data_IF_767425466139
#
_entry.id   IF_767425466139
#
_cell.length_a   1.000
_cell.length_b   1.000
_cell.length_c   1.000
_cell.angle_alpha   90.00
_cell.angle_beta   90.00
_cell.angle_gamma   90.00
#
_symmetry.space_group_name_H-M   'P 1'
#
loop_
_entity.id
_entity.type
_entity.pdbx_description
1 polymer ?
#
# COMPACT_ATOMS: atom_id res chain seq x y z
N UNK A 1 -70.07 32.40 54.03
CA UNK A 1 -71.22 30.96 53.69
C UNK A 1 -70.45 30.20 53.47
N UNK A 2 -69.98 29.53 54.38
CA UNK A 2 -70.45 28.24 55.20
C UNK A 2 -71.51 27.21 54.92
N UNK A 3 -70.60 25.92 54.49
CA UNK A 3 -70.99 24.44 54.82
C UNK A 3 -69.77 23.65 54.89
N UNK A 4 -69.76 22.74 55.64
CA UNK A 4 -69.88 22.11 56.52
C UNK A 4 -70.18 20.62 55.75
N UNK A 5 -70.11 19.48 56.11
CA UNK A 5 -68.94 18.87 56.88
C UNK A 5 -69.46 17.36 56.54
N UNK A 6 -67.55 16.52 56.58
CA UNK A 6 -67.56 15.16 56.74
C UNK A 6 -68.39 13.78 55.66
N UNK A 7 -67.56 13.45 54.81
CA UNK A 7 -67.44 12.07 55.10
C UNK A 7 -65.83 11.52 55.97
N UNK A 8 -65.09 10.75 56.71
CA UNK A 8 -64.43 9.98 56.61
C UNK A 8 -64.53 8.51 57.17
N UNK A 9 -63.20 7.68 57.17
CA UNK A 9 -62.54 6.32 57.09
C UNK A 9 -63.10 5.71 55.80
N UNK A 10 -62.30 4.60 55.32
CA UNK A 10 -60.96 3.93 55.46
C UNK A 10 -60.42 3.63 54.02
N UNK A 11 -59.24 3.48 53.74
CA UNK A 11 -58.15 3.27 54.73
C UNK A 11 -56.76 3.13 53.73
N UNK A 12 -55.51 2.82 54.60
CA UNK A 12 -54.48 2.00 54.33
C UNK A 12 -53.61 2.14 52.82
N UNK A 13 -52.75 3.13 52.94
CA UNK A 13 -51.72 2.79 51.43
C UNK A 13 -50.55 3.70 51.87
N UNK A 14 -49.30 3.77 52.48
CA UNK A 14 -48.41 4.56 52.22
C UNK A 14 -47.34 4.11 51.09
N UNK A 15 -47.38 4.95 50.16
CA UNK A 15 -46.35 4.92 49.07
C UNK A 15 -45.54 5.85 48.85
N UNK A 16 -44.36 6.65 49.46
CA UNK A 16 -43.61 7.35 48.99
C UNK A 16 -43.24 7.49 47.57
N UNK A 17 -42.48 7.97 47.18
CA UNK A 17 -42.45 8.52 45.52
C UNK A 17 -41.23 8.17 45.05
N UNK A 18 -40.62 6.69 44.92
CA UNK A 18 -39.88 6.89 43.83
C UNK A 18 -39.90 7.23 41.99
N UNK A 19 -38.85 8.03 41.60
CA UNK A 19 -39.02 8.21 40.31
C UNK A 19 -38.62 6.81 39.37
N UNK A 20 -39.38 6.30 38.60
CA UNK A 20 -38.43 5.25 38.02
C UNK A 20 -37.41 5.76 36.97
N UNK A 21 -36.48 4.79 36.99
CA UNK A 21 -35.44 5.58 36.26
C UNK A 21 -35.42 5.03 34.94
N UNK A 22 -34.60 5.93 34.11
CA UNK A 22 -34.91 5.12 32.49
C UNK A 22 -34.49 4.02 32.47
N UNK A 23 -34.94 2.95 32.53
CA UNK A 23 -34.68 1.51 31.69
C UNK A 23 -34.15 1.17 30.69
N UNK A 24 -33.38 0.87 30.53
CA UNK A 24 -32.43 0.71 28.60
C UNK A 24 -33.42 0.23 28.06
N UNK A 25 -34.47 1.12 27.06
CA UNK A 25 -35.14 0.72 26.14
C UNK A 25 -33.89 -0.17 25.25
N UNK A 26 -33.27 -1.39 25.55
CA UNK A 26 -32.54 -2.30 24.61
C UNK A 26 -33.02 -2.47 23.51
N UNK A 27 -33.18 -2.16 22.54
CA UNK A 27 -33.46 -2.25 21.08
C UNK A 27 -32.72 -3.45 20.91
N UNK A 28 -32.78 -4.39 20.57
CA UNK A 28 -31.98 -4.97 19.81
C UNK A 28 -31.61 -5.20 18.19
N UNK A 29 -31.68 -4.35 18.51
CA UNK A 29 -30.71 -4.12 16.44
C UNK A 29 -30.18 -5.05 16.18
N UNK A 30 -30.75 -5.97 15.42
CA UNK A 30 -29.35 -7.09 15.04
C UNK A 30 -28.69 -6.09 14.20
N UNK A 31 -27.21 -5.98 14.76
CA UNK A 31 -25.82 -5.97 14.08
C UNK A 31 -26.13 -5.85 12.54
N UNK A 32 -26.19 -4.19 12.10
CA UNK A 32 -26.09 -4.46 10.49
C UNK A 32 -24.58 -5.34 10.19
N UNK A 33 -25.17 -5.78 9.22
CA UNK A 33 -24.11 -6.61 8.77
C UNK A 33 -22.50 -6.19 7.79
N UNK A 34 -21.68 -5.29 8.34
CA UNK A 34 -20.97 -4.34 8.10
C UNK A 34 -19.77 -5.27 6.19
N UNK A 35 -20.03 -4.25 5.66
CA UNK A 35 -19.78 -4.91 4.27
C UNK A 35 -18.24 -3.85 4.16
N UNK A 36 -17.28 -4.78 5.10
CA UNK A 36 -15.82 -4.25 4.91
C UNK A 36 -14.81 -4.87 3.81
N UNK A 37 -14.44 -4.28 2.76
CA UNK A 37 -13.39 -4.46 1.99
C UNK A 37 -12.36 -4.26 2.11
N UNK A 38 -11.29 -5.25 2.20
CA UNK A 38 -9.89 -5.17 2.32
C UNK A 38 -9.01 -4.36 0.94
N UNK A 39 -8.40 -3.59 0.71
CA UNK A 39 -7.73 -3.10 -0.15
C UNK A 39 -6.25 -3.39 -0.23
N UNK A 40 -5.68 -3.42 -1.36
CA UNK A 40 -4.27 -3.52 -1.83
C UNK A 40 -3.99 -2.31 -2.34
N UNK A 41 -3.06 -1.54 -2.34
CA UNK A 41 -2.12 -0.44 -3.25
C UNK A 41 -1.13 -0.58 -3.62
N UNK A 42 -0.66 -0.44 -5.06
CA UNK A 42 0.63 -0.80 -5.90
C UNK A 42 0.79 0.20 -5.84
N UNK A 43 2.11 1.54 -5.53
CA UNK A 43 2.62 2.46 -6.13
C UNK A 43 3.52 2.19 -6.98
N UNK A 44 3.68 2.66 -8.21
CA UNK A 44 4.77 2.63 -9.41
C UNK A 44 5.72 3.14 -9.52
N UNK A 45 7.00 2.74 -9.37
CA UNK A 45 8.63 3.59 -9.83
C UNK A 45 7.73 5.14 -10.39
N UNK A 46 7.24 5.14 -11.28
CA UNK A 46 7.09 6.62 -12.22
C UNK A 46 6.38 7.67 -10.75
N UNK A 47 5.38 7.25 -10.35
CA UNK A 47 4.64 7.72 -9.41
C UNK A 47 5.60 8.55 -7.96
N UNK A 48 6.53 6.86 -7.40
CA UNK A 48 7.47 6.90 -6.15
C UNK A 48 9.01 8.22 -6.96
N UNK A 49 9.53 8.11 -7.73
CA UNK A 49 10.03 9.18 -8.34
C UNK A 49 9.19 10.32 -8.39
N UNK A 50 8.48 10.54 -8.93
CA UNK A 50 7.78 12.12 -8.77
C UNK A 50 7.58 12.30 -7.84
N UNK A 51 6.94 11.78 -6.83
CA UNK A 51 7.05 12.39 -5.33
C UNK A 51 8.30 12.74 -4.45
N UNK A 52 9.66 11.64 -4.95
CA UNK A 52 10.42 11.77 -4.45
C UNK A 52 11.29 13.46 -5.22
N UNK A 53 10.79 13.73 -5.84
CA UNK A 53 11.69 14.62 -6.65
C UNK A 53 10.64 15.83 -5.78
N UNK A 54 9.18 15.92 -5.76
CA UNK A 54 8.61 16.81 -4.86
C UNK A 54 9.16 16.96 -2.95
N UNK A 55 9.58 15.97 -2.69
CA UNK A 55 10.16 15.90 -1.24
C UNK A 55 11.82 15.82 -1.20
N UNK A 56 12.06 16.85 -2.32
CA UNK A 56 13.04 17.13 -2.43
C UNK A 56 14.64 15.72 -2.39
N UNK A 57 13.63 14.61 -3.21
CA UNK A 57 15.03 13.41 -2.47
C UNK A 57 15.06 12.56 -1.47
N UNK A 58 13.54 13.10 -0.19
CA UNK A 58 14.09 12.73 1.04
C UNK A 58 12.97 11.42 1.16
N UNK A 59 13.64 10.11 0.74
CA UNK A 59 12.86 8.84 1.14
C UNK A 59 11.66 8.75 2.46
N UNK A 60 12.07 9.34 3.15
CA UNK A 60 11.09 9.09 4.66
C UNK A 60 9.95 10.55 4.41
N UNK A 61 10.05 11.38 3.65
CA UNK A 61 9.13 12.27 2.94
C UNK A 61 8.37 11.82 2.22
N UNK A 62 8.93 10.69 1.07
CA UNK A 62 8.15 10.19 0.42
C UNK A 62 7.34 9.43 0.27
N UNK A 63 8.28 8.47 1.13
CA UNK A 63 7.22 7.28 1.85
C UNK A 63 5.81 7.71 2.61
N UNK A 64 6.19 8.48 3.83
CA UNK A 64 5.13 9.24 4.54
C UNK A 64 3.79 9.66 3.62
N UNK A 65 4.08 11.19 2.64
CA UNK A 65 3.39 11.21 1.60
C UNK A 65 2.90 10.56 0.94
N UNK A 66 3.36 9.32 0.26
CA UNK A 66 2.70 8.39 -0.19
C UNK A 66 1.46 7.26 0.96
N UNK A 67 1.94 7.04 1.87
CA UNK A 67 1.37 6.67 3.23
C UNK A 67 -0.39 7.34 3.43
N UNK A 68 0.09 8.64 3.57
CA UNK A 68 -0.77 9.43 3.98
C UNK A 68 -1.67 9.39 2.77
N UNK A 69 -1.57 9.47 1.50
CA UNK A 69 -2.54 9.89 0.56
C UNK A 69 -3.40 8.29 0.40
N UNK A 70 -2.72 7.59 -0.02
CA UNK A 70 -3.56 6.07 0.01
C UNK A 70 -4.22 5.97 1.46
N UNK A 71 -3.75 6.24 2.51
CA UNK A 71 -4.74 6.72 3.70
C UNK A 71 -5.94 7.52 3.14
N UNK A 72 -5.96 8.70 2.73
CA UNK A 72 -6.48 9.85 2.14
C UNK A 72 -7.84 9.28 1.62
N UNK A 73 -6.83 8.46 0.40
CA UNK A 73 -8.17 8.01 -0.78
C UNK A 73 -8.78 6.68 -0.17
N UNK A 74 -8.82 6.06 0.89
CA UNK A 74 -9.86 5.23 1.42
C UNK A 74 -10.86 5.96 2.65
N UNK A 75 -10.32 7.15 3.21
CA UNK A 75 -10.90 7.55 3.70
C UNK A 75 -11.77 8.75 3.19
N UNK A 76 -11.88 9.51 1.88
CA UNK A 76 -12.90 9.80 1.37
C UNK A 76 -13.59 9.01 0.25
N UNK A 77 -13.41 7.54 0.52
CA UNK A 77 -14.17 6.90 -0.46
C UNK A 77 -15.14 6.51 0.74
N UNK A 78 -14.41 6.29 1.97
CA UNK A 78 -15.64 5.85 3.31
C UNK A 78 -16.48 6.75 3.79
N UNK A 79 -16.13 8.09 3.46
CA UNK A 79 -17.10 9.41 3.10
C UNK A 79 -18.23 9.12 2.53
N UNK A 80 -18.40 8.76 1.74
CA UNK A 80 -19.40 8.58 0.36
C UNK A 80 -19.93 7.11 0.99
N UNK A 81 -18.98 5.91 0.36
CA UNK A 81 -19.81 4.26 0.69
C UNK A 81 -20.45 3.98 1.54
N UNK A 82 -19.88 4.86 2.99
CA UNK A 82 -20.59 3.90 3.84
C UNK A 82 -21.50 4.33 4.71
N UNK A 83 -22.06 5.73 4.19
CA UNK A 83 -22.87 6.55 4.54
C UNK A 83 -24.06 6.08 3.08
N UNK A 84 -24.27 5.48 2.26
CA UNK A 84 -24.65 5.39 1.05
C UNK A 84 -25.98 4.25 1.50
N UNK A 85 -27.25 4.26 0.89
CA UNK A 85 -28.14 2.65 1.02
C UNK A 85 -27.70 2.63 -0.55
N UNK A 86 -27.44 0.84 -0.05
CA UNK A 86 -27.81 0.32 -1.65
C UNK A 86 -28.72 -0.46 -1.91
N UNK A 87 -29.78 -0.43 -3.23
CA UNK A 87 -30.68 -1.26 -3.26
C UNK A 87 -30.90 -2.74 -4.34
N UNK A 88 -31.05 -3.82 -3.62
CA UNK A 88 -30.86 -4.69 -4.80
C UNK A 88 -31.58 -5.05 -5.50
N UNK A 89 -31.91 -6.43 -6.00
CA UNK A 89 -32.94 -7.31 -6.70
C UNK A 89 -34.56 -7.03 -5.74
N UNK A 90 -34.16 -7.25 -4.81
CA UNK A 90 -35.43 -7.64 -3.16
C UNK A 90 -35.47 -6.62 -2.82
N UNK A 91 -36.35 -6.63 -1.73
CA UNK A 91 -36.67 -5.62 -0.49
C UNK A 91 -35.24 -5.55 0.61
N UNK A 92 -34.00 -5.86 -0.44
CA UNK A 92 -32.77 -5.87 0.90
C UNK A 92 -32.51 -4.55 0.54
N UNK A 93 -32.07 -3.61 1.35
CA UNK A 93 -31.01 -2.34 2.28
C UNK A 93 -30.07 -2.76 2.09
N UNK A 94 -28.61 -2.35 1.51
CA UNK A 94 -27.64 -2.90 2.00
C UNK A 94 -26.76 -1.44 2.27
N UNK A 95 -26.30 -1.30 3.80
CA UNK A 95 -25.57 -0.35 4.27
C UNK A 95 -24.25 -0.57 5.32
N UNK A 96 -23.53 0.54 4.82
CA UNK A 96 -22.24 0.05 5.93
C UNK A 96 -21.24 -0.67 4.91
N UNK A 97 -21.27 -0.15 3.77
CA UNK A 97 -20.05 -0.63 2.34
C UNK A 97 -18.68 0.12 3.47
N UNK A 98 -17.66 -0.07 3.00
CA UNK A 98 -16.20 0.11 3.86
C UNK A 98 -15.29 -0.26 3.54
N UNK A 99 -14.01 0.53 3.35
CA UNK A 99 -12.46 -0.10 3.00
C UNK A 99 -11.84 -0.15 3.92
N UNK A 100 -11.08 -1.26 3.53
CA UNK A 100 -9.99 -0.80 4.88
C UNK A 100 -8.85 -0.73 4.32
N UNK A 101 -7.64 -0.20 4.43
CA UNK A 101 -6.04 -0.58 4.05
C UNK A 101 -5.42 -1.12 4.33
N UNK A 102 -5.23 -2.62 3.86
CA UNK A 102 -5.48 -3.98 4.63
C UNK A 102 -3.56 -4.07 3.99
N UNK A 103 -3.24 -3.71 2.65
CA UNK A 103 -1.46 -3.55 2.50
C UNK A 103 -1.40 -2.80 1.51
N UNK A 104 -0.18 -2.69 1.44
CA UNK A 104 0.12 -1.60 -0.18
C UNK A 104 1.92 -2.00 -0.10
N UNK A 105 2.23 -1.99 -1.58
CA UNK A 105 3.41 -1.75 -1.82
C UNK A 105 3.97 0.19 -2.08
N UNK A 106 5.24 0.23 -2.10
CA UNK A 106 6.00 1.24 -2.87
C UNK A 106 7.02 0.65 -3.52
N UNK A 107 7.02 0.50 -4.93
CA UNK A 107 8.12 0.07 -5.83
C UNK A 107 9.11 1.56 -6.11
N UNK A 108 10.04 0.97 -5.58
CA UNK A 108 11.20 1.99 -5.54
C UNK A 108 12.31 1.66 -6.54
N UNK A 109 11.88 0.45 -7.38
CA UNK A 109 12.84 0.51 -8.43
C UNK A 109 13.37 1.89 -9.05
N UNK A 110 14.54 1.71 -9.33
CA UNK A 110 15.57 2.67 -10.29
C UNK A 110 14.73 2.49 -11.82
N UNK A 111 14.49 1.52 -12.60
CA UNK A 111 13.99 1.60 -13.68
C UNK A 111 15.12 2.29 -14.85
N UNK A 112 16.69 2.45 -14.33
CA UNK A 112 17.57 2.79 -15.44
C UNK A 112 18.13 2.15 -16.73
N UNK A 113 17.09 1.25 -17.02
CA UNK A 113 17.43 0.33 -17.88
C UNK A 113 16.75 0.41 -19.41
N UNK A 114 17.09 1.26 -20.09
CA UNK A 114 15.81 1.29 -21.38
C UNK A 114 16.92 0.88 -22.93
N UNK A 115 16.68 -0.19 -22.91
CA UNK A 115 17.81 -0.77 -23.82
C UNK A 115 16.92 -0.57 -25.56
N UNK A 116 17.64 0.46 -26.31
CA UNK A 116 17.08 0.64 -27.72
C UNK A 116 17.40 -0.11 -28.50
N UNK A 117 16.26 -0.68 -29.72
CA UNK A 117 16.65 -1.66 -30.05
C UNK A 117 18.24 -1.30 -31.17
N UNK A 118 18.66 -2.33 -32.48
CA UNK A 118 19.53 -2.01 -33.20
C UNK A 118 19.16 -0.77 -34.16
N UNK A 119 17.80 -0.58 -33.90
CA UNK A 119 17.18 0.80 -35.06
C UNK A 119 16.88 2.15 -34.12
N UNK A 120 16.92 2.14 -32.91
CA UNK A 120 17.21 3.34 -32.11
C UNK A 120 15.46 3.30 -31.63
N UNK A 121 14.75 2.17 -31.76
CA UNK A 121 12.87 1.90 -31.77
C UNK A 121 13.10 1.60 -30.44
N UNK A 122 12.26 1.85 -29.58
CA UNK A 122 11.99 1.93 -27.49
C UNK A 122 10.72 0.96 -28.25
N UNK A 123 10.62 -0.41 -28.59
CA UNK A 123 9.91 -1.41 -28.22
C UNK A 123 9.53 -1.93 -26.86
N UNK A 124 8.88 -1.30 -26.26
CA UNK A 124 8.60 -1.94 -24.60
C UNK A 124 7.81 -3.28 -24.50
N UNK A 125 6.56 -2.66 -24.55
CA UNK A 125 5.63 -3.79 -24.67
C UNK A 125 4.45 -3.35 -25.89
N UNK A 126 3.80 -4.67 -26.49
CA UNK A 126 3.10 -4.21 -27.38
C UNK A 126 1.74 -4.67 -26.87
N UNK A 127 1.18 -3.20 -26.69
CA UNK A 127 -0.31 -2.96 -26.81
C UNK A 127 -1.35 -3.56 -27.12
N UNK A 128 -1.59 -4.09 -27.76
CA UNK A 128 -2.89 -4.65 -27.98
C UNK A 128 -4.08 -3.54 -28.40
N UNK A 129 -4.37 -3.75 -29.76
CA UNK A 129 -5.56 -2.92 -29.39
C UNK A 129 -6.99 -3.79 -29.71
N UNK A 130 -7.79 -3.94 -28.66
CA UNK A 130 -8.51 -4.86 -28.49
C UNK A 130 -9.65 -4.39 -27.26
N UNK A 131 -10.76 -4.86 -27.17
CA UNK A 131 -11.79 -4.15 -26.01
C UNK A 131 -11.08 -4.87 -24.79
N UNK A 132 -11.79 -4.30 -23.74
CA UNK A 132 -11.06 -4.63 -22.59
C UNK A 132 -11.29 -6.11 -21.75
N UNK A 133 -13.09 -6.32 -21.90
CA UNK A 133 -13.32 -7.91 -21.72
C UNK A 133 -11.96 -8.31 -22.34
N UNK A 134 -11.65 -8.90 -23.46
CA UNK A 134 -10.88 -9.35 -24.36
C UNK A 134 -9.63 -9.52 -24.05
N UNK A 135 -8.83 -8.53 -23.21
CA UNK A 135 -7.14 -8.33 -23.28
C UNK A 135 -6.80 -9.69 -22.53
N UNK A 136 -7.21 -10.48 -21.45
CA UNK A 136 -6.73 -11.27 -20.92
C UNK A 136 -7.02 -12.95 -21.90
N UNK A 137 -7.59 -12.72 -22.94
CA UNK A 137 -7.11 -13.62 -23.86
C UNK A 137 -5.98 -13.23 -24.98
N UNK A 138 -5.20 -12.61 -24.77
CA UNK A 138 -3.90 -11.63 -25.19
C UNK A 138 -2.60 -12.42 -24.32
N UNK A 139 -1.67 -12.92 -24.57
CA UNK A 139 -0.28 -12.32 -23.75
C UNK A 139 0.29 -11.44 -23.60
N UNK A 140 0.96 -11.41 -22.54
CA UNK A 140 1.52 -10.14 -22.30
C UNK A 140 2.90 -9.89 -22.54
N UNK A 141 3.63 -9.23 -23.46
CA UNK A 141 4.49 -9.18 -24.76
C UNK A 141 5.01 -8.09 -24.35
N UNK A 142 6.12 -7.86 -23.16
CA UNK A 142 6.94 -7.07 -23.06
C UNK A 142 8.26 -7.33 -23.32
N UNK A 143 9.33 -6.92 -23.49
CA UNK A 143 10.60 -6.41 -23.75
C UNK A 143 11.64 -7.52 -22.48
N UNK A 144 11.21 -6.39 -21.38
CA UNK A 144 11.65 -6.73 -20.14
C UNK A 144 10.09 -8.21 -19.62
N UNK A 145 10.51 -9.07 -20.04
CA UNK A 145 9.72 -10.36 -19.47
C UNK A 145 10.42 -10.18 -17.75
N UNK A 146 9.34 -11.44 -16.89
CA UNK A 146 9.23 -11.00 -15.76
C UNK A 146 10.46 -11.38 -14.92
N UNK A 147 11.72 -11.73 -15.13
CA UNK A 147 13.01 -11.27 -14.54
C UNK A 147 13.21 -9.96 -13.75
N UNK A 148 12.71 -8.36 -14.47
CA UNK A 148 12.66 -7.32 -14.23
C UNK A 148 11.32 -6.59 -13.77
N UNK A 149 11.10 -5.64 -12.98
CA UNK A 149 9.99 -5.27 -12.96
C UNK A 149 9.11 -4.73 -14.42
N UNK A 150 8.22 -5.22 -14.55
CA UNK A 150 7.50 -4.90 -15.63
C UNK A 150 6.74 -3.46 -15.72
N UNK A 151 6.69 -3.23 -14.88
CA UNK A 151 6.31 -1.80 -14.36
C UNK A 151 7.20 -0.59 -14.85
N UNK A 152 8.51 -0.83 -15.06
CA UNK A 152 9.44 0.08 -15.46
C UNK A 152 9.67 -0.09 -17.15
N UNK A 153 8.47 -0.86 -17.64
CA UNK A 153 8.54 -0.34 -19.16
C UNK A 153 7.54 1.18 -19.47
N UNK A 154 7.76 1.35 -20.41
CA UNK A 154 7.03 2.30 -21.09
C UNK A 154 5.51 1.76 -21.55
N UNK A 155 4.53 1.88 -20.90
CA UNK A 155 3.51 1.68 -20.76
C UNK A 155 2.67 2.84 -20.75
N UNK A 156 2.04 3.18 -22.24
CA UNK A 156 1.19 4.12 -22.84
C UNK A 156 -0.30 4.25 -22.66
N UNK A 157 -1.04 3.22 -22.19
CA UNK A 157 -2.08 2.70 -21.97
C UNK A 157 -2.65 2.70 -20.44
N UNK A 158 -3.77 3.28 -20.28
CA UNK A 158 -4.67 2.65 -18.65
C UNK A 158 -5.21 1.05 -18.61
N UNK A 159 -5.57 1.01 -20.09
CA UNK A 159 -6.27 -0.10 -20.21
C UNK A 159 -5.38 -1.15 -20.52
N UNK A 160 -4.01 -1.02 -20.89
CA UNK A 160 -2.92 -1.86 -20.96
C UNK A 160 -2.08 -2.15 -19.48
N UNK A 161 -2.19 -0.99 -18.91
CA UNK A 161 -1.74 -1.29 -16.99
C UNK A 161 -2.41 -1.78 -16.71
N UNK A 162 -4.28 -1.45 -16.69
CA UNK A 162 -4.80 -2.14 -16.08
C UNK A 162 -4.57 -4.13 -16.36
N UNK A 163 -4.59 -4.22 -17.55
CA UNK A 163 -4.12 -5.73 -17.90
C UNK A 163 -2.94 -6.28 -17.09
N UNK A 164 -1.79 -5.43 -17.30
CA UNK A 164 -0.10 -5.98 -16.04
C UNK A 164 -0.74 -6.27 -14.81
N UNK A 165 -1.76 -5.32 -14.60
CA UNK A 165 -2.16 -5.05 -13.25
C UNK A 165 -2.60 -6.55 -12.77
N UNK A 166 -3.79 -6.64 -13.27
CA UNK A 166 -4.66 -7.96 -13.41
C UNK A 166 -4.09 -8.76 -13.60
N UNK A 167 -3.01 -9.15 -13.78
CA UNK A 167 -2.43 -10.46 -14.27
C UNK A 167 -1.12 -10.81 -12.92
N UNK A 168 -1.59 -10.57 -12.36
CA UNK A 168 -0.87 -10.60 -10.40
C UNK A 168 -1.63 -11.38 -9.55
N UNK A 169 -1.42 -11.85 -8.46
CA UNK A 169 -2.10 -12.67 -7.18
C UNK A 169 -2.51 -11.52 -6.43
N UNK A 170 -3.37 -11.21 -7.10
CA UNK A 170 -4.82 -10.62 -6.02
C UNK A 170 -5.93 -10.90 -5.27
N UNK A 171 -5.96 -12.64 -5.30
CA UNK A 171 -6.39 -13.57 -4.02
C UNK A 171 -6.66 -12.87 -2.76
N UNK A 172 -5.53 -12.20 -2.16
CA UNK A 172 -5.94 -11.84 -0.58
C UNK A 172 -6.49 -11.07 -0.42
N UNK A 173 -7.02 -10.35 -1.39
CA UNK A 173 -7.75 -8.69 -1.20
C UNK A 173 -9.25 -8.65 -1.67
N UNK A 174 -9.82 -8.02 -1.45
CA UNK A 174 -11.53 -7.59 -1.44
C UNK A 174 -11.04 -6.72 -2.93
N UNK A 175 -10.18 -5.61 -3.03
CA UNK A 175 -9.88 -4.45 -3.90
C UNK A 175 -8.39 -4.49 -3.92
N UNK A 176 -8.10 -4.32 -5.53
CA UNK A 176 -6.29 -4.33 -5.57
C UNK A 176 -6.58 -2.64 -6.55
N UNK A 177 -5.61 -2.05 -6.30
CA UNK A 177 -5.01 -0.75 -6.72
C UNK A 177 -3.45 -0.05 -7.43
N UNK A 178 -3.40 -0.12 -8.50
CA UNK A 178 -2.46 1.05 -8.75
C UNK A 178 -2.38 2.18 -8.58
N UNK A 179 -1.49 2.75 -8.66
CA UNK A 179 -1.20 4.37 -8.50
C UNK A 179 -0.24 4.60 -9.54
N UNK A 180 0.11 5.13 -10.11
CA UNK A 180 0.94 6.00 -11.14
C UNK A 180 0.85 7.32 -11.40
N UNK A 181 1.93 7.63 -11.89
CA UNK A 181 2.55 9.08 -12.49
C UNK A 181 3.27 9.01 -13.82
N UNK A 182 1.95 9.03 -14.96
CA UNK A 182 2.51 8.62 -16.25
C UNK A 182 1.49 9.67 -17.25
N UNK A 183 2.25 9.76 -18.62
CA UNK A 183 1.91 10.72 -19.24
C UNK A 183 0.56 8.91 -20.84
N UNK A 184 -0.42 9.03 -20.42
CA UNK A 184 -1.05 8.29 -20.65
C UNK A 184 -1.97 8.77 -21.86
N UNK A 185 -2.36 7.87 -23.27
CA UNK A 185 -3.12 8.12 -24.01
C UNK A 185 -4.57 7.95 -23.76
N UNK A 186 -5.09 7.52 -22.87
CA UNK A 186 -6.41 7.20 -23.22
C UNK A 186 -6.83 7.72 -22.13
N UNK A 187 -7.04 7.05 -20.66
CA UNK A 187 -8.09 7.74 -19.20
C UNK A 187 -6.76 8.03 -17.83
N UNK A 188 -7.62 8.60 -17.30
CA UNK A 188 -7.12 8.81 -15.64
C UNK A 188 -7.17 8.09 -14.40
N UNK A 189 -8.50 7.06 -14.75
CA UNK A 189 -8.62 6.01 -13.72
C UNK A 189 -8.91 5.31 -15.06
N UNK A 190 -9.06 3.75 -13.98
CA UNK A 190 -9.36 2.71 -14.91
C UNK A 190 -9.90 1.27 -14.07
N UNK A 191 -11.04 0.63 -13.46
CA UNK A 191 -11.10 -0.29 -13.25
C UNK A 191 -12.33 -1.37 -13.56
N UNK A 192 -12.50 -2.43 -13.13
CA UNK A 192 -13.27 -3.30 -13.75
C UNK A 192 -14.56 -3.59 -13.46
N UNK A 193 -15.45 -3.47 -13.55
CA UNK A 193 -17.07 -3.25 -13.90
C UNK A 193 -17.09 -4.46 -12.93
N UNK A 194 -17.80 -4.37 -11.65
CA UNK A 194 -18.65 -5.95 -11.13
C UNK A 194 -20.09 -5.71 -11.83
N UNK A 195 -20.03 -7.19 -12.28
CA UNK A 195 -21.27 -7.66 -12.88
C UNK A 195 -21.52 -7.21 -14.10
N UNK A 196 -20.64 -6.23 -15.14
CA UNK A 196 -20.92 -5.24 -16.52
C UNK A 196 -22.47 -6.15 -17.64
N UNK A 197 -21.59 -6.89 -17.89
CA UNK A 197 -23.06 -7.89 -18.06
C UNK A 197 -23.68 -8.78 -17.67
N UNK A 198 -24.87 -7.91 -16.66
CA UNK A 198 -26.19 -9.03 -15.73
C UNK A 198 -26.53 -10.18 -16.25
N UNK A 199 -26.15 -10.55 -17.67
CA UNK A 199 -26.69 -12.01 -17.98
C UNK A 199 -25.30 -12.95 -17.96
N UNK A 200 -24.47 -11.96 -17.61
CA UNK A 200 -23.68 -13.55 -17.79
C UNK A 200 -22.75 -13.89 -16.13
N UNK A 201 -22.87 -15.08 -15.63
CA UNK A 201 -22.55 -15.53 -14.05
C UNK A 201 -20.99 -14.88 -14.12
N UNK A 202 -19.91 -15.20 -14.93
CA UNK A 202 -18.51 -15.16 -15.42
C UNK A 202 -18.66 -13.47 -14.75
N UNK A 203 -19.26 -12.36 -15.20
CA UNK A 203 -19.32 -11.00 -14.77
C UNK A 203 -19.39 -10.74 -13.54
N UNK A 204 -20.23 -11.31 -12.93
CA UNK A 204 -20.41 -11.16 -11.25
C UNK A 204 -19.43 -12.68 -10.63
N UNK A 205 -18.64 -12.86 -10.78
CA UNK A 205 -17.52 -13.99 -10.38
C UNK A 205 -16.37 -13.72 -10.26
N UNK A 206 -16.18 -13.20 -11.75
CA UNK A 206 -13.93 -12.66 -11.98
C UNK A 206 -14.32 -11.11 -12.10
N UNK A 207 -14.94 -10.05 -11.91
CA UNK A 207 -14.97 -9.32 -12.62
C UNK A 207 -15.09 -7.92 -11.19
N UNK A 208 -14.39 -6.93 -10.91
CA UNK A 208 -14.77 -5.95 -9.85
C UNK A 208 -14.42 -6.53 -8.26
N UNK A 209 -15.08 -6.21 -7.21
CA UNK A 209 -15.25 -6.38 -5.76
C UNK A 209 -14.95 -8.07 -5.44
N UNK A 210 -14.40 -8.64 -4.87
CA UNK A 210 -14.50 -9.95 -4.42
C UNK A 210 -14.07 -10.90 -6.16
N UNK A 211 -13.14 -10.49 -6.90
CA UNK A 211 -13.25 -11.45 -8.32
C UNK A 211 -12.06 -12.59 -7.57
N UNK A 212 -12.56 -13.82 -8.46
CA UNK A 212 -12.23 -14.92 -8.08
C UNK A 212 -10.74 -14.93 -9.31
N UNK A 213 -9.94 -15.82 -9.92
CA UNK A 213 -9.14 -16.29 -11.05
C UNK A 213 -9.93 -16.64 -11.66
N UNK A 214 -10.31 -15.70 -13.06
CA UNK A 214 -10.00 -15.98 -14.09
C UNK A 214 -9.23 -16.99 -15.04
N UNK A 215 -9.20 -18.46 -14.96
CA UNK A 215 -8.80 -19.20 -15.62
C UNK A 215 -9.37 -19.66 -16.97
N UNK A 216 -9.96 -18.88 -17.77
CA UNK A 216 -10.09 -18.61 -19.22
C UNK A 216 -8.69 -17.90 -20.04
N UNK A 217 -8.15 -17.19 -18.90
CA UNK A 217 -7.24 -16.11 -19.30
C UNK A 217 -5.96 -16.71 -19.94
N UNK A 218 -5.10 -16.70 -20.80
CA UNK A 218 -3.86 -17.34 -20.81
C UNK A 218 -2.69 -16.43 -19.97
N UNK A 219 -2.82 -16.03 -19.09
CA UNK A 219 -2.05 -16.02 -18.41
C UNK A 219 -2.74 -16.41 -16.74
N UNK A 220 -2.04 -17.39 -16.20
CA UNK A 220 -2.69 -18.49 -14.98
C UNK A 220 -2.83 -17.84 -13.77
N UNK A 221 -2.55 -16.16 -13.31
CA UNK A 221 -3.01 -16.15 -12.14
C UNK A 221 -3.68 -13.88 -13.01
N UNK A 222 -4.84 -14.07 -13.14
CA UNK A 222 -5.41 -13.02 -13.94
C UNK A 222 -6.66 -12.51 -13.23
N UNK A 223 -6.44 -11.93 -11.92
CA UNK A 223 -7.67 -11.44 -11.22
C UNK A 223 -8.17 -10.15 -11.63
N UNK A 224 -9.45 -9.63 -11.70
CA UNK A 224 -9.95 -8.64 -12.45
C UNK A 224 -10.88 -7.76 -10.99
N UNK A 225 -9.97 -7.97 -9.91
CA UNK A 225 -10.82 -7.19 -8.44
C UNK A 225 -9.51 -5.50 -8.69
N UNK A 226 -9.34 -5.54 -9.37
CA UNK A 226 -8.04 -4.53 -9.68
C UNK A 226 -8.48 -3.39 -10.53
N UNK A 227 -8.34 -1.63 -10.25
CA UNK A 227 -7.85 -0.91 -10.58
C UNK A 227 -6.77 0.11 -11.06
N UNK A 228 -6.67 0.85 -11.36
CA UNK A 228 -5.48 1.88 -11.90
C UNK A 228 -5.81 3.54 -11.82
N UNK A 229 -5.26 4.21 -10.97
CA UNK A 229 -5.33 5.66 -10.78
C UNK A 229 -3.90 5.97 -11.00
N UNK A 230 -4.10 7.09 -12.65
CA UNK A 230 -2.90 8.03 -12.72
C UNK A 230 -3.05 9.53 -11.79
N UNK A 231 -1.88 9.85 -11.59
CA UNK A 231 -2.09 10.57 -10.79
C UNK A 231 -1.59 12.45 -11.66
N UNK A 232 -0.66 11.83 -12.82
CA UNK A 232 -0.44 13.01 -13.80
C UNK A 232 -1.43 13.74 -14.66
N UNK A 233 -1.99 14.70 -14.30
CA UNK A 233 -3.07 15.34 -14.90
C UNK A 233 -2.68 16.08 -16.20
N UNK A 234 -4.15 16.58 -16.86
CA UNK A 234 -3.48 17.24 -18.36
C UNK A 234 -2.86 18.60 -17.92
N UNK A 235 -2.97 19.20 -16.78
CA UNK A 235 -1.97 20.48 -16.91
C UNK A 235 -0.56 19.97 -16.44
N UNK A 236 -0.18 18.61 -16.20
CA UNK A 236 1.31 18.51 -15.88
C UNK A 236 1.44 18.65 -14.89
N UNK A 237 0.34 18.70 -13.51
CA UNK A 237 0.50 18.76 -12.34
C UNK A 237 0.37 17.81 -11.62
N UNK A 238 0.72 17.29 -10.30
CA UNK A 238 0.96 16.56 -9.84
C UNK A 238 -0.56 16.90 -8.77
N UNK A 239 -1.23 16.12 -8.88
CA UNK A 239 -2.89 16.48 -8.64
C UNK A 239 -3.32 15.49 -7.39
N UNK A 240 -2.94 15.03 -6.06
CA UNK A 240 -3.71 14.75 -5.42
C UNK A 240 -5.11 14.46 -4.94
N UNK A 241 -5.42 15.65 -5.09
CA UNK A 241 -7.26 15.92 -4.80
C UNK A 241 -7.94 15.51 -6.15
N UNK A 242 -7.66 15.68 -7.25
CA UNK A 242 -8.34 15.13 -8.63
C UNK A 242 -7.74 13.40 -8.48
N UNK A 243 -7.15 12.91 -7.78
CA UNK A 243 -6.51 11.07 -8.00
C UNK A 243 -7.57 11.04 -7.40
N UNK A 244 -7.64 11.64 -5.63
CA UNK A 244 -8.63 11.23 -4.53
C UNK A 244 -9.94 10.90 -5.58
N UNK A 245 -10.59 11.96 -5.86
CA UNK A 245 -11.57 11.38 -6.58
C UNK A 245 -11.99 10.80 -7.73
N UNK A 246 -11.14 11.05 -8.52
CA UNK A 246 -11.26 9.56 -10.04
C UNK A 246 -10.84 8.20 -8.95
N UNK A 247 -10.32 7.89 -7.59
CA UNK A 247 -10.10 6.51 -7.09
C UNK A 247 -11.62 6.65 -6.59
N UNK A 248 -12.13 7.67 -6.05
CA UNK A 248 -13.75 7.26 -5.39
C UNK A 248 -14.38 6.94 -6.59
N UNK A 249 -14.40 7.27 -7.49
CA UNK A 249 -15.03 6.97 -9.40
C UNK A 249 -15.09 5.27 -9.30
N UNK A 250 -14.00 5.12 -9.23
CA UNK A 250 -13.71 3.91 -9.88
C UNK A 250 -13.63 2.66 -8.62
N UNK A 251 -13.56 3.01 -7.52
CA UNK A 251 -14.02 1.97 -6.78
C UNK A 251 -15.79 1.73 -6.91
N UNK A 252 -16.38 2.43 -7.50
CA UNK A 252 -18.05 2.76 -7.87
C UNK A 252 -18.11 2.09 -8.89
N UNK A 253 -17.20 1.81 -10.00
CA UNK A 253 -16.66 0.81 -10.96
C UNK A 253 -16.56 -0.69 -10.88
N UNK A 254 -15.96 -0.35 -9.34
CA UNK A 254 -15.40 -1.89 -8.97
C UNK A 254 -15.97 -2.55 -8.31
N UNK A 255 -17.42 -1.62 -7.64
CA UNK A 255 -18.65 -2.05 -7.02
C UNK A 255 -20.13 -2.70 -7.66
N UNK A 256 -19.97 -2.02 -9.62
CA UNK A 256 -20.62 -2.62 -10.30
C UNK A 256 -21.72 -1.28 -10.86
N UNK A 257 -21.39 0.07 -10.67
CA UNK A 257 -22.15 0.88 -11.20
C UNK A 257 -21.26 1.48 -12.84
N UNK A 258 -22.06 1.98 -13.46
CA UNK A 258 -21.97 2.43 -14.64
C UNK A 258 -21.86 3.91 -14.52
N UNK A 259 -21.69 4.27 -15.84
CA UNK A 259 -21.82 5.88 -15.70
C UNK A 259 -23.30 6.34 -15.89
N UNK A 260 -23.47 7.45 -15.53
CA UNK A 260 -24.44 8.03 -15.17
C UNK A 260 -24.99 8.92 -16.48
N UNK A 261 -24.82 8.06 -17.41
CA UNK A 261 -25.17 9.28 -18.81
C UNK A 261 -26.30 8.78 -19.31
N UNK A 262 -27.66 7.94 -18.77
CA UNK A 262 -28.95 7.49 -19.01
C UNK A 262 -29.56 8.59 -18.52
N UNK A 263 -29.99 9.47 -19.40
CA UNK A 263 -30.76 10.74 -19.23
C UNK A 263 -32.49 10.14 -19.30
N UNK A 264 -32.56 9.39 -19.87
CA UNK A 264 -34.06 8.70 -19.62
C UNK A 264 -34.38 7.98 -18.48
N UNK A 265 -33.24 7.30 -17.68
CA UNK A 265 -33.55 6.75 -16.48
C UNK A 265 -33.72 7.34 -15.28
N UNK A 266 -33.17 9.44 -15.50
CA UNK A 266 -33.79 9.84 -14.49
C UNK A 266 -32.35 9.90 -13.46
N UNK A 267 -31.51 8.88 -14.13
CA UNK A 267 -29.87 8.92 -12.86
C UNK A 267 -28.98 9.89 -13.63
N UNK A 268 -29.05 10.85 -14.62
CA UNK A 268 -28.37 11.98 -14.89
C UNK A 268 -29.22 13.48 -14.26
N UNK A 269 -28.09 14.10 -13.95
CA UNK A 269 -28.17 15.37 -13.57
C UNK A 269 -28.07 16.51 -14.83
N UNK A 270 -28.03 16.29 -15.97
CA UNK A 270 -27.48 16.52 -17.43
C UNK A 270 -28.38 17.49 -17.55
N UNK A 271 -28.05 19.00 -18.32
CA UNK A 271 -29.06 20.39 -18.45
C UNK A 271 -29.85 20.57 -17.63
N UNK A 272 -30.03 20.53 -16.48
CA UNK A 272 -30.09 21.36 -15.01
C UNK A 272 -29.11 22.24 -14.90
N UNK A 273 -29.52 23.62 -14.72
CA UNK A 273 -28.59 24.57 -14.56
C UNK A 273 -27.41 25.07 -13.43
N UNK A 274 -28.16 24.23 -12.20
CA UNK A 274 -27.72 24.54 -11.34
C UNK A 274 -27.17 23.28 -10.82
N UNK A 275 -27.37 21.95 -11.43
CA UNK A 275 -26.94 20.73 -10.65
C UNK A 275 -25.94 20.35 -10.69
N UNK A 276 -24.79 19.99 -9.66
CA UNK A 276 -23.73 19.12 -9.77
C UNK A 276 -24.11 17.82 -10.37
N UNK A 277 -22.65 17.36 -11.18
CA UNK A 277 -23.04 15.86 -11.73
C UNK A 277 -23.12 14.86 -10.39
N UNK A 278 -23.36 13.69 -10.71
CA UNK A 278 -23.24 12.80 -9.94
C UNK A 278 -21.70 12.19 -10.03
N UNK A 279 -21.71 11.63 -8.50
CA UNK A 279 -20.34 10.85 -8.90
C UNK A 279 -19.39 10.23 -10.05
N UNK A 280 -20.53 9.38 -10.64
CA UNK A 280 -20.41 8.36 -11.30
C UNK A 280 -20.68 8.81 -13.05
N UNK A 281 -20.38 10.30 -13.13
CA UNK A 281 -20.77 10.77 -14.67
C UNK A 281 -19.31 10.51 -15.65
N UNK A 282 -20.00 10.17 -16.40
CA UNK A 282 -18.39 9.73 -17.70
C UNK A 282 -17.65 11.14 -17.81
N UNK A 283 -18.20 12.57 -17.56
CA UNK A 283 -17.40 13.90 -17.52
C UNK A 283 -15.91 13.92 -16.42
N UNK A 284 -14.86 13.17 -17.06
CA UNK A 284 -13.89 13.10 -16.35
C UNK A 284 -13.28 14.63 -15.93
N UNK A 285 -13.27 16.05 -16.69
CA UNK A 285 -13.16 17.02 -15.94
C UNK A 285 -13.67 16.98 -14.78
N UNK A 286 -14.85 17.13 -14.43
CA UNK A 286 -15.92 17.03 -13.42
C UNK A 286 -15.59 16.38 -12.55
N UNK A 287 -14.75 15.37 -12.65
CA UNK A 287 -14.82 14.24 -11.19
C UNK A 287 -12.92 14.44 -11.19
N UNK A 288 -12.37 15.16 -11.96
CA UNK A 288 -10.75 15.65 -11.53
C UNK A 288 -11.23 17.12 -10.94
N UNK A 289 -11.93 18.28 -11.08
CA UNK A 289 -12.19 19.13 -10.16
C UNK A 289 -12.79 18.99 -9.15
N UNK A 290 -13.59 18.09 -8.85
CA UNK A 290 -13.89 17.64 -8.08
C UNK A 290 -15.57 18.51 -7.78
N UNK A 291 -15.85 18.45 -9.35
CA UNK A 291 -17.29 19.64 -9.56
C UNK A 291 -18.20 18.63 -9.30
N UNK A 292 -18.31 18.09 -8.62
CA UNK A 292 -19.33 16.54 -8.92
C UNK A 292 -20.26 16.78 -7.12
N UNK A 293 -21.27 16.40 -7.04
CA UNK A 293 -22.45 16.80 -5.93
C UNK A 293 -21.76 15.46 -5.13
N UNK A 294 -20.53 14.54 -5.16
CA UNK A 294 -19.96 13.45 -4.11
C UNK A 294 -21.02 12.83 -3.71
N UNK A 295 -22.22 12.20 -4.43
CA UNK A 295 -22.75 11.53 -4.42
C UNK A 295 -23.64 10.62 -5.11
N UNK A 296 -23.69 9.33 -5.15
CA UNK A 296 -24.07 8.28 -6.31
C UNK A 296 -25.42 8.38 -6.78
N UNK A 297 -25.92 8.00 -8.02
CA UNK A 297 -27.22 8.41 -8.56
C UNK A 297 -27.94 6.57 -7.83
N UNK A 298 -29.18 7.57 -8.30
CA UNK A 298 -30.21 6.13 -8.03
C UNK A 298 -29.72 5.03 -9.16
N UNK A 299 -29.23 5.17 -10.05
CA UNK A 299 -28.76 4.06 -10.89
C UNK A 299 -27.74 3.64 -10.28
N UNK A 300 -26.61 3.86 -9.92
CA UNK A 300 -25.30 3.49 -9.16
C UNK A 300 -25.81 2.74 -7.96
N UNK A 301 -26.80 3.19 -7.36
CA UNK A 301 -27.00 3.06 -5.43
C UNK A 301 -27.63 1.43 -6.08
N UNK A 302 -28.42 1.49 -7.02
CA UNK A 302 -29.13 0.15 -7.57
C UNK A 302 -28.20 -1.15 -7.73
N UNK A 303 -27.61 -0.82 -9.48
CA UNK A 303 -26.27 -1.67 -9.62
C UNK A 303 -25.79 -2.02 -8.53
N UNK A 304 -24.91 -1.18 -7.67
CA UNK A 304 -24.36 -1.69 -6.42
C UNK A 304 -24.90 -2.67 -5.91
N UNK A 305 -26.35 -2.11 -5.31
CA UNK A 305 -26.96 -2.93 -3.97
C UNK A 305 -27.27 -4.46 -5.37
N UNK A 306 -27.31 -4.26 -6.52
CA UNK A 306 -27.82 -5.78 -7.73
C UNK A 306 -26.82 -6.67 -7.07
N UNK A 307 -25.44 -6.40 -7.21
CA UNK A 307 -24.32 -6.85 -7.27
C UNK A 307 -23.74 -7.69 -5.39
N UNK A 308 -24.09 -6.38 -4.61
CA UNK A 308 -24.04 -6.83 -3.21
C UNK A 308 -25.03 -7.85 -2.93
N UNK A 309 -26.79 -8.02 -3.48
CA UNK A 309 -27.23 -9.21 -2.83
C UNK A 309 -26.75 -10.61 -3.61
N UNK A 310 -25.48 -10.51 -4.20
CA UNK A 310 -24.84 -11.80 -4.72
C UNK A 310 -23.33 -12.00 -4.30
N UNK A 311 -22.59 -11.25 -3.93
CA UNK A 311 -21.58 -11.40 -3.54
C UNK A 311 -21.20 -11.40 -2.22
N UNK A 312 -20.63 -12.30 -1.27
CA UNK A 312 -20.41 -12.23 0.33
C UNK A 312 -19.17 -11.92 0.84
N UNK A 313 -18.17 -12.01 0.09
CA UNK A 313 -16.51 -11.69 0.51
C UNK A 313 -16.06 -11.54 1.59
N UNK A 314 -16.99 -10.24 1.90
CA UNK A 314 -16.81 -8.83 2.86
C UNK A 314 -16.33 -9.72 4.15
N UNK A 315 -15.12 -9.19 5.04
CA UNK A 315 -14.83 -9.34 6.09
C UNK A 315 -14.22 -10.49 6.00
N UNK A 316 -13.79 -11.59 4.95
CA UNK A 316 -12.57 -13.11 5.49
C UNK A 316 -11.53 -12.92 4.39
N UNK A 317 -11.24 -11.91 3.87
CA UNK A 317 -9.89 -11.68 3.12
C UNK A 317 -8.88 -10.70 4.25
N UNK A 318 -8.63 -11.48 5.05
CA UNK A 318 -7.52 -10.87 6.03
C UNK A 318 -6.34 -11.10 5.72
N UNK A 319 -6.13 -9.47 5.17
CA UNK A 319 -4.97 -8.80 5.47
C UNK A 319 -4.73 -8.56 7.06
N UNK A 320 -3.94 -8.82 8.14
CA UNK A 320 -3.81 -8.77 9.36
C UNK A 320 -4.23 -7.10 9.40
N UNK A 321 -5.02 -6.86 10.62
CA UNK A 321 -4.99 -5.34 11.49
C UNK A 321 -3.70 -4.85 11.93
N UNK A 322 -2.31 -4.97 11.64
CA UNK A 322 -1.28 -4.76 11.71
C UNK A 322 -1.07 -3.81 10.09
N UNK A 323 -0.19 -2.51 9.81
CA UNK A 323 -0.56 -1.98 8.86
C UNK A 323 1.42 -2.29 8.56
N UNK A 324 1.59 -3.84 7.73
CA UNK A 324 2.83 -4.20 7.59
C UNK A 324 3.08 -3.17 5.85
N UNK A 325 4.55 -2.51 6.14
CA UNK A 325 4.97 -2.26 5.20
C UNK A 325 6.01 -3.07 4.40
N UNK A 326 5.71 -3.95 3.17
CA UNK A 326 6.47 -4.49 3.06
C UNK A 326 8.09 -3.85 2.54
N UNK A 327 8.97 -4.15 2.41
CA UNK A 327 10.07 -3.75 2.10
C UNK A 327 10.50 -3.36 0.68
N UNK A 328 10.84 -2.81 -0.37
CA UNK A 328 10.95 -3.05 -1.64
C UNK A 328 11.72 -4.12 -1.64
N UNK A 329 11.84 -4.80 -2.10
CA UNK A 329 12.83 -5.94 -2.29
C UNK A 329 13.11 -5.38 -3.82
N UNK A 330 14.54 -5.39 -3.95
CA UNK A 330 15.58 -5.41 -5.19
C UNK A 330 16.07 -6.89 -5.55
N UNK A 331 14.91 -7.75 -5.01
CA UNK A 331 15.49 -9.45 -5.47
C UNK A 331 14.09 -9.70 -6.41
N UNK A 332 14.42 -10.54 -7.88
CA UNK A 332 13.21 -10.54 -8.32
C UNK A 332 12.16 -11.30 -8.02
N UNK A 333 10.66 -10.51 -7.54
CA UNK A 333 9.71 -11.14 -6.74
C UNK A 333 9.25 -12.23 -7.66
N UNK A 334 8.99 -13.17 -7.42
CA UNK A 334 8.67 -14.45 -7.38
C UNK A 334 6.95 -14.96 -8.12
N UNK A 335 6.48 -13.30 -7.02
CA UNK A 335 5.10 -13.87 -7.18
C UNK A 335 4.83 -13.16 -8.59
N UNK A 336 5.48 -12.70 -9.25
CA UNK A 336 5.25 -12.17 -11.16
C UNK A 336 5.28 -13.09 -11.75
N UNK A 337 5.51 -14.40 -11.41
CA UNK A 337 5.92 -15.92 -12.42
C UNK A 337 4.83 -16.50 -12.65
N UNK A 338 4.00 -16.20 -13.92
CA UNK A 338 2.97 -17.30 -14.53
C UNK A 338 3.13 -18.30 -14.26
N UNK A 339 4.17 -19.21 -14.98
CA UNK A 339 4.25 -20.25 -14.98
C UNK A 339 4.72 -20.94 -13.67
N UNK A 340 4.06 -22.21 -13.03
CA UNK A 340 4.03 -22.88 -11.90
C UNK A 340 5.91 -23.11 -11.98
N UNK A 341 6.59 -23.34 -12.82
CA UNK A 341 7.96 -23.76 -13.10
C UNK A 341 8.87 -22.67 -12.77
N UNK A 342 8.57 -21.62 -13.37
CA UNK A 342 9.06 -20.33 -13.08
C UNK A 342 9.76 -19.68 -11.93
N UNK A 343 8.21 -19.87 -11.30
CA UNK A 343 8.37 -19.60 -9.85
C UNK A 343 8.82 -20.46 -8.89
N UNK A 344 8.94 -21.78 -8.84
CA UNK A 344 9.53 -22.71 -8.51
C UNK A 344 11.22 -22.80 -8.81
N UNK A 345 11.71 -22.10 -10.35
CA UNK A 345 13.04 -21.86 -10.24
C UNK A 345 13.78 -20.52 -9.57
N UNK A 346 12.47 -19.87 -9.31
CA UNK A 346 12.94 -18.53 -8.94
C UNK A 346 13.06 -18.85 -7.38
N UNK A 347 12.00 -19.49 -6.84
CA UNK A 347 11.97 -19.26 -5.06
C UNK A 347 13.52 -20.33 -4.99
N UNK A 348 13.68 -20.90 -5.90
CA UNK A 348 15.17 -21.90 -5.96
C UNK A 348 16.40 -21.56 -5.54
N UNK A 349 16.37 -19.94 -6.92
CA UNK A 349 17.83 -19.01 -6.81
C UNK A 349 17.40 -18.33 -4.98
N UNK A 350 16.21 -17.71 -4.91
CA UNK A 350 16.37 -17.03 -3.50
C UNK A 350 16.36 -17.78 -2.53
N UNK A 351 16.85 -19.29 -2.34
CA UNK A 351 16.83 -20.07 -1.05
C UNK A 351 18.09 -20.00 -1.09
N UNK A 352 18.91 -20.53 -3.02
CA UNK A 352 20.13 -20.41 -3.03
C UNK A 352 21.46 -19.46 -2.13
N UNK A 353 20.60 -18.72 -2.65
CA UNK A 353 21.20 -17.18 -2.40
C UNK A 353 20.94 -16.59 -1.10
N UNK A 354 20.22 -17.16 -0.38
CA UNK A 354 20.22 -16.66 1.32
C UNK A 354 20.54 -18.00 2.16
N UNK A 355 21.13 -19.33 0.95
CA UNK A 355 22.27 -20.10 1.89
C UNK A 355 24.12 -19.23 1.96
N UNK A 356 24.21 -18.87 0.55
CA UNK A 356 25.45 -18.60 0.46
C UNK A 356 25.50 -17.19 1.24
N UNK A 357 24.73 -16.61 1.65
CA UNK A 357 24.79 -15.33 2.36
C UNK A 357 24.85 -16.49 4.00
N UNK A 358 24.18 -17.09 4.56
CA UNK A 358 24.36 -18.00 5.98
C UNK A 358 25.14 -18.16 5.89
N UNK A 359 26.49 -18.74 4.74
CA UNK A 359 27.22 -19.13 4.47
C UNK A 359 28.65 -18.05 4.84
N UNK A 360 28.33 -16.97 4.08
CA UNK A 360 29.54 -15.91 4.81
C UNK A 360 29.63 -15.39 5.44
N UNK A 361 28.44 -15.04 6.28
CA UNK A 361 27.70 -14.72 8.00
C UNK A 361 28.70 -15.97 8.93
N UNK A 362 28.73 -17.30 8.81
CA UNK A 362 28.86 -18.20 9.07
C UNK A 362 30.95 -17.95 9.31
N UNK A 363 30.95 -18.21 8.01
CA UNK A 363 32.93 -18.09 7.65
C UNK A 363 33.19 -16.39 8.56
N UNK A 364 32.81 -15.23 8.49
CA UNK A 364 32.97 -14.38 9.24
C UNK A 364 32.97 -14.42 10.82
N UNK A 365 32.38 -14.85 11.31
CA UNK A 365 32.00 -15.16 12.58
C UNK A 365 32.89 -16.39 13.26
N UNK A 366 33.42 -17.06 12.69
CA UNK A 366 34.33 -18.27 12.87
C UNK A 366 35.60 -17.70 12.36
N UNK A 367 35.76 -16.62 11.44
CA UNK A 367 37.23 -15.68 11.58
C UNK A 367 37.44 -15.04 12.44
N UNK A 368 36.16 -14.15 13.14
CA UNK A 368 36.33 -13.33 13.93
C UNK A 368 37.05 -14.00 15.50
N UNK A 369 36.09 -15.54 15.75
CA UNK A 369 36.31 -16.68 16.78
C UNK A 369 37.63 -16.73 16.76
N UNK A 370 38.31 -17.01 15.52
CA UNK A 370 39.78 -17.25 15.35
C UNK A 370 40.66 -16.28 15.26
N UNK A 371 40.61 -14.91 15.23
CA UNK A 371 41.28 -13.85 15.57
C UNK A 371 41.48 -13.79 16.46
N UNK A 372 39.79 -13.53 17.87
CA UNK A 372 39.80 -13.56 19.34
C UNK A 372 40.57 -14.46 19.83
N UNK A 373 40.89 -15.85 19.38
CA UNK A 373 41.70 -16.67 20.09
C UNK A 373 43.17 -16.88 19.65
N UNK A 374 43.44 -16.41 18.64
CA UNK A 374 44.93 -15.62 18.32
C UNK A 374 45.52 -14.89 19.34
N UNK A 375 44.38 -13.61 19.73
CA UNK A 375 44.67 -12.50 20.67
C UNK A 375 44.94 -13.06 21.76
N UNK A 376 44.13 -13.92 22.42
CA UNK A 376 44.14 -14.34 24.04
C UNK A 376 45.25 -15.52 24.10
N UNK A 377 45.60 -15.73 23.04
CA UNK A 377 46.78 -16.87 23.10
C UNK A 377 48.29 -15.53 22.58
N UNK A 378 48.23 -14.71 22.39
CA UNK A 378 49.41 -13.77 22.72
C UNK A 378 49.51 -13.30 23.87
N UNK A 379 47.95 -12.61 24.27
CA UNK A 379 48.33 -12.46 26.10
C UNK A 379 48.64 -13.15 26.75
N UNK A 380 47.84 -14.39 26.81
CA UNK A 380 48.79 -15.87 27.73
C UNK A 380 50.60 -15.72 27.50
N UNK A 381 50.17 -15.47 26.68
CA UNK A 381 52.67 -15.77 26.12
C UNK A 381 53.09 -14.40 26.38
N UNK A 382 52.04 -13.31 26.41
CA UNK A 382 52.55 -11.81 26.94
C UNK A 382 53.00 -12.06 28.78
N UNK A 383 51.34 -12.35 29.35
CA UNK A 383 52.08 -12.35 30.94
C UNK A 383 52.78 -13.82 31.50
N UNK A 384 53.06 -14.42 30.37
CA UNK A 384 53.96 -15.83 31.20
C UNK A 384 55.36 -15.13 30.69
N UNK A 385 55.57 -14.51 29.71
CA UNK A 385 56.91 -13.85 29.60
C UNK A 385 56.97 -12.20 30.66
N UNK A 386 56.10 -12.34 31.25
CA UNK A 386 55.79 -11.40 32.09
C UNK A 386 56.67 -11.31 33.82
N UNK A 387 55.65 -12.86 34.11
CA UNK A 387 56.30 -13.57 35.37
C UNK A 387 57.99 -14.15 35.29
N UNK A 388 58.25 -14.21 34.33
CA UNK A 388 59.41 -14.55 34.02
C UNK A 388 60.57 -13.26 34.02
N UNK A 389 60.31 -12.47 33.58
CA UNK A 389 60.98 -11.28 33.98
C UNK A 389 60.78 -10.61 35.84
N UNK A 390 60.04 -10.46 36.51
CA UNK A 390 59.32 -10.11 37.51
C UNK A 390 60.43 -11.08 38.27
N UNK A 391 60.19 -12.71 38.00
CA UNK A 391 60.94 -13.33 38.40
C UNK A 391 62.81 -13.06 38.63
N UNK A 392 63.40 -12.48 37.13
CA UNK A 392 64.56 -12.40 37.57
C UNK A 392 65.11 -10.83 37.96
N UNK A 393 64.31 -9.33 37.58
CA UNK A 393 63.97 -8.61 38.76
C UNK A 393 64.35 -8.67 39.72
N UNK A 394 63.49 -9.83 40.93
CA UNK A 394 63.70 -9.98 42.45
C UNK A 394 64.90 -10.93 42.45
N UNK A 395 65.80 -11.16 41.47
CA UNK A 395 67.06 -11.88 41.79
C UNK A 395 68.04 -10.89 41.91
N UNK A 396 68.34 -9.45 41.47
CA UNK A 396 69.60 -9.33 41.33
C UNK A 396 69.53 -8.11 42.04
N UNK A 397 68.56 -7.87 43.18
CA UNK A 397 68.58 -6.75 44.12
C UNK A 397 69.00 -7.64 45.33
N UNK A 398 69.59 -7.93 45.58
CA UNK A 398 70.40 -8.70 46.87
C UNK A 398 72.26 -8.31 46.45
N UNK A 399 72.57 -6.94 46.52
CA UNK A 399 73.78 -6.22 46.74
C UNK A 399 73.88 -5.46 45.85
N UNK A 400 73.56 -4.29 46.82
CA UNK A 400 74.66 -3.20 47.12
C UNK A 400 73.96 -1.86 48.11
N UNK A 401 74.50 -1.53 49.06
CA UNK A 401 74.24 -0.38 49.75
C UNK A 401 74.94 0.81 49.56
N UNK A 402 74.67 1.99 49.16
CA UNK A 402 75.17 3.12 49.76
C UNK A 402 75.22 4.71 48.69
N UNK A 403 74.41 5.54 49.74
CA UNK A 403 74.43 7.16 49.40
C UNK A 403 73.85 7.99 48.30
N UNK A 404 72.65 8.73 49.21
CA UNK A 404 72.51 10.03 48.66
C UNK A 404 72.19 10.94 47.56
N UNK A 405 71.86 11.93 47.79
CA UNK A 405 70.79 13.34 47.13
C UNK A 405 69.81 13.37 46.42
N UNK A 406 68.44 13.72 46.87
CA UNK A 406 68.19 15.03 46.38
C UNK A 406 68.15 15.46 45.35
N UNK A 407 67.07 15.32 44.05
CA UNK A 407 66.32 16.42 44.27
C UNK A 407 64.73 16.67 43.57
N UNK A 408 64.46 17.63 44.11
CA UNK A 408 62.53 17.96 43.62
C UNK A 408 62.98 18.81 42.41
N UNK A 409 61.99 18.61 41.66
CA UNK A 409 61.31 19.49 40.60
C UNK A 409 59.98 19.52 40.01
N UNK A 410 59.52 20.03 39.53
CA UNK A 410 57.89 20.26 39.47
C UNK A 410 58.29 20.98 38.04
N UNK A 411 57.00 21.19 37.24
CA UNK A 411 56.66 21.68 35.81
C UNK A 411 56.58 20.63 35.07
N UNK A 412 55.76 21.22 33.51
CA UNK A 412 54.89 22.25 33.76
C UNK A 412 54.08 22.14 32.14
N UNK A 413 52.80 22.06 32.08
CA UNK A 413 51.62 22.57 31.38
C UNK A 413 51.94 23.38 30.29
N UNK A 414 51.64 23.78 29.33
CA UNK A 414 52.20 24.18 27.79
C UNK A 414 51.66 23.94 26.49
N UNK A 415 50.37 25.00 25.67
CA UNK A 415 50.11 24.65 24.03
C UNK A 415 51.15 25.39 23.76
N UNK A 416 50.95 25.64 22.58
CA UNK A 416 50.54 26.32 20.98
C UNK A 416 51.10 26.31 19.49
N UNK A 417 50.32 26.80 18.82
CA UNK A 417 50.51 27.34 17.46
C UNK A 417 51.08 26.41 16.45
N UNK A 418 49.44 26.29 15.64
CA UNK A 418 49.61 26.61 14.06
C UNK A 418 50.67 27.05 13.06
N UNK A 419 50.51 26.45 12.05
CA UNK A 419 51.58 27.32 10.73
C UNK A 419 51.00 25.84 9.79
N UNK A 420 50.89 26.19 8.43
CA UNK A 420 50.25 27.07 7.27
C UNK A 420 50.16 26.51 6.31
N UNK A 421 49.27 26.71 5.08
CA UNK A 421 48.90 27.32 4.15
C UNK A 421 49.62 25.95 2.53
N UNK A 422 49.12 25.32 1.89
CA UNK A 422 49.05 25.70 0.43
C UNK A 422 50.17 25.49 -0.65
N UNK A 423 50.22 25.02 -1.83
CA UNK A 423 49.49 24.93 -2.93
C UNK A 423 49.89 24.40 -3.68
N UNK A 424 49.84 23.63 -5.13
CA UNK A 424 49.80 24.03 -6.82
C UNK A 424 51.02 22.66 -6.47
N UNK A 425 51.48 21.75 -7.93
CA UNK A 425 50.81 21.36 -9.02
C UNK A 425 51.85 20.02 -9.90
N UNK A 426 51.04 20.21 -11.24
CA UNK A 426 49.86 19.91 -11.51
C UNK A 426 50.03 18.79 -13.22
N UNK A 427 49.32 17.74 -13.15
CA UNK A 427 48.94 17.10 -14.59
C UNK A 427 47.36 16.59 -14.79
#
# INVERSE_FOLDING_TARGET
MANVLRLLLLNIGVLSASLPSPQSANSMRNPVKEHVCSLFFYVDPYLWRQVNVLEQSNVTATRLRLKRLMSEMVTEANAIYSLAEFYGDGHKIHKGVKFQLSHYIIDESPCDFHPRDPFGKVVDCQEPNIPMSDLCQEPILCKHNMTYNVFCNDIRTMRFYLHLFSAQDHAPFCLSYALTYRQMNDFQGVAWIKGYDSRMTQSTTNFGYCAQNDAHCMTPFYFRNTGVVNMKMASEVFHEGGAKNVFVHEIGHSLGAKHDDEIDKGCSKYGRKDDLHFLMTSDVLKIIEGNTSKTLSTCAMRDIGKNLDRMTCWQTRSGSDDYRESQPHHEPNCEYFARRTERSNCLRLERAKNGLVNIIWTVAFVSVLLGLGIVLLRLHATFSCLEVLVHRVQRENINHDMRNEVSVMNFGIGNYWKMSDATLNAI
#
